data_IF_832004771405
#
_entry.id   IF_832004771405
#
_cell.length_a   1.000
_cell.length_b   1.000
_cell.length_c   1.000
_cell.angle_alpha   90.00
_cell.angle_beta   90.00
_cell.angle_gamma   90.00
#
_symmetry.space_group_name_H-M   'P 1'
#
loop_
_entity.id
_entity.type
_entity.pdbx_description
1 polymer ?
#
# COMPACT_ATOMS: atom_id res chain seq x y z
N UNK A 1 -13.87 5.80 -18.04
CA UNK A 1 -12.54 6.11 -16.87
C UNK A 1 -12.20 4.65 -16.59
N UNK A 2 -11.94 3.23 -16.74
CA UNK A 2 -11.68 2.52 -16.08
C UNK A 2 -11.40 2.75 -14.37
N UNK A 3 -12.30 2.53 -13.50
CA UNK A 3 -11.79 2.63 -11.86
C UNK A 3 -11.35 1.27 -11.56
N UNK A 4 -10.09 1.22 -11.25
CA UNK A 4 -9.81 0.10 -10.86
C UNK A 4 -8.06 0.19 -9.88
N UNK A 5 -8.33 -0.10 -8.19
CA UNK A 5 -7.37 -0.14 -7.73
C UNK A 5 -5.91 -1.08 -7.79
N UNK A 6 -4.88 -0.88 -8.08
CA UNK A 6 -3.48 -1.43 -7.96
C UNK A 6 -3.79 -2.48 -6.62
N UNK A 7 -3.17 -3.58 -6.53
CA UNK A 7 -3.31 -4.50 -5.36
C UNK A 7 -1.58 -5.18 -5.50
N UNK A 8 -0.90 -4.72 -4.80
CA UNK A 8 0.47 -5.71 -4.69
C UNK A 8 0.08 -6.57 -3.23
N UNK A 9 0.28 -8.10 -3.71
CA UNK A 9 0.16 -9.10 -2.39
C UNK A 9 1.78 -10.14 -2.28
N UNK A 10 1.98 -9.95 -1.03
CA UNK A 10 3.49 -10.12 -0.54
C UNK A 10 3.81 -11.14 0.21
N UNK A 11 3.99 -12.38 -0.26
CA UNK A 11 4.15 -13.72 0.91
C UNK A 11 5.56 -13.63 1.84
N UNK A 12 5.83 -12.28 2.37
CA UNK A 12 7.12 -12.12 3.01
C UNK A 12 6.77 -12.17 4.29
N UNK A 13 7.85 -12.31 5.52
CA UNK A 13 7.83 -11.56 6.81
C UNK A 13 7.46 -10.37 6.84
N UNK A 14 8.36 -9.72 6.11
CA UNK A 14 8.44 -8.26 6.29
C UNK A 14 8.28 -7.76 4.55
N UNK A 15 7.66 -6.51 4.28
CA UNK A 15 7.90 -5.73 3.40
C UNK A 15 8.35 -4.52 3.68
N UNK A 16 9.16 -4.08 2.50
CA UNK A 16 10.22 -3.16 2.78
C UNK A 16 10.47 -2.00 1.96
N UNK A 17 11.11 -0.54 2.16
CA UNK A 17 11.37 -0.20 1.09
C UNK A 17 10.98 0.13 0.15
N UNK A 18 12.14 -0.73 -0.68
CA UNK A 18 11.91 -1.43 -2.06
C UNK A 18 10.51 -2.21 -2.85
N UNK A 19 9.90 -2.44 -2.05
CA UNK A 19 8.73 -2.63 -2.29
C UNK A 19 7.44 -1.70 -2.31
N UNK A 20 7.68 -0.81 -1.38
CA UNK A 20 6.87 0.34 -2.06
C UNK A 20 6.99 1.12 -3.03
N UNK A 21 8.65 1.64 -3.10
CA UNK A 21 9.03 2.21 -4.19
C UNK A 21 8.47 1.70 -5.42
N UNK A 22 8.83 0.48 -5.56
CA UNK A 22 8.64 -0.38 -6.90
C UNK A 22 7.08 -0.12 -7.04
N UNK A 23 5.70 -0.52 -5.84
CA UNK A 23 4.75 -0.11 -6.44
C UNK A 23 3.95 1.65 -6.76
N UNK A 24 4.83 2.45 -5.68
CA UNK A 24 4.32 3.80 -6.07
C UNK A 24 4.60 3.95 -7.94
N UNK A 25 5.88 3.65 -8.64
CA UNK A 25 6.23 3.39 -9.99
C UNK A 25 4.73 3.39 -10.89
N UNK A 26 4.50 2.18 -10.23
CA UNK A 26 3.13 1.65 -10.65
C UNK A 26 1.56 2.71 -10.73
N UNK A 27 1.49 3.34 -9.45
CA UNK A 27 0.83 4.12 -8.97
C UNK A 27 0.77 5.59 -9.67
N UNK A 28 1.92 6.01 -9.98
CA UNK A 28 2.56 6.84 -11.16
C UNK A 28 2.31 6.53 -12.56
N UNK A 29 2.73 5.45 -12.80
CA UNK A 29 2.67 5.21 -14.59
C UNK A 29 1.17 5.26 -14.62
N UNK A 30 0.87 4.53 -14.35
CA UNK A 30 -1.14 4.12 -14.26
C UNK A 30 -2.05 5.43 -14.09
N UNK A 31 -1.26 6.64 -13.26
CA UNK A 31 -2.01 7.78 -12.72
C UNK A 31 -3.73 7.03 -11.43
N UNK A 32 -3.03 6.61 -10.89
CA UNK A 32 -4.21 5.99 -9.77
C UNK A 32 -4.04 6.67 -8.82
N UNK A 33 -5.00 6.92 -8.03
CA UNK A 33 -5.23 7.67 -7.03
C UNK A 33 -5.03 6.96 -5.33
N UNK A 34 -6.01 6.12 -5.57
CA UNK A 34 -5.52 4.96 -4.57
C UNK A 34 -5.12 3.61 -5.03
N UNK A 35 -4.52 2.92 -4.15
CA UNK A 35 -3.82 1.15 -4.55
C UNK A 35 -3.69 0.71 -3.00
N UNK A 36 -3.67 -0.98 -3.09
CA UNK A 36 -3.56 -1.86 -1.84
C UNK A 36 -2.38 -2.52 -1.78
N UNK A 37 -1.56 -2.59 -0.53
CA UNK A 37 -0.62 -3.23 -0.57
C UNK A 37 -0.50 -3.92 0.65
N UNK A 38 -0.56 -5.54 0.49
CA UNK A 38 -0.82 -6.65 1.55
C UNK A 38 0.35 -7.00 1.76
N UNK A 39 0.86 -7.40 2.99
CA UNK A 39 2.03 -8.37 3.57
C UNK A 39 1.56 -8.97 4.90
N UNK A 40 2.27 -9.68 5.35
CA UNK A 40 2.40 -10.40 6.79
C UNK A 40 2.79 -9.02 7.55
N UNK A 41 3.81 -8.59 7.32
CA UNK A 41 3.79 -7.25 8.10
C UNK A 41 4.73 -5.93 7.14
N UNK A 42 4.94 -4.78 7.93
CA UNK A 42 5.44 -3.81 6.89
C UNK A 42 7.22 -3.01 7.71
N UNK A 43 8.28 -2.83 7.04
CA UNK A 43 9.07 -2.30 7.96
C UNK A 43 9.09 -0.57 8.29
N UNK A 44 9.44 -0.12 9.28
CA UNK A 44 9.43 1.32 9.96
C UNK A 44 9.57 2.10 8.47
N UNK A 45 10.56 2.03 7.61
CA UNK A 45 10.82 2.25 6.73
C UNK A 45 10.10 2.35 5.37
N UNK A 46 9.28 1.35 5.10
CA UNK A 46 8.09 1.16 4.31
C UNK A 46 7.18 2.15 4.73
N UNK A 47 6.30 1.95 6.04
CA UNK A 47 5.12 2.81 6.24
C UNK A 47 6.19 4.53 6.24
N UNK A 48 7.44 4.12 6.83
CA UNK A 48 7.68 6.09 6.18
C UNK A 48 7.19 6.37 4.71
N UNK A 49 8.07 5.68 3.88
CA UNK A 49 7.77 5.94 2.29
C UNK A 49 6.81 6.26 2.25
N UNK A 50 5.39 5.21 2.51
CA UNK A 50 3.74 5.48 2.33
C UNK A 50 3.91 6.90 2.45
N UNK A 51 4.06 7.40 3.63
CA UNK A 51 3.37 8.55 4.07
C UNK A 51 4.35 9.85 3.32
N UNK A 52 5.54 9.57 3.16
CA UNK A 52 6.08 10.27 1.81
C UNK A 52 5.21 10.30 0.96
N UNK A 53 5.34 9.69 0.53
CA UNK A 53 4.36 9.29 -0.92
C UNK A 53 3.20 10.05 -1.00
N UNK A 54 2.41 10.18 -0.11
CA UNK A 54 0.92 10.93 0.24
C UNK A 54 1.20 12.18 0.34
N UNK A 55 2.07 12.41 0.73
CA UNK A 55 2.41 13.97 1.34
C UNK A 55 2.97 14.55 -0.12
N UNK A 56 3.70 13.97 -1.01
CA UNK A 56 4.42 14.07 -2.11
C UNK A 56 3.36 14.57 -3.55
N UNK A 57 2.77 13.21 -3.42
CA UNK A 57 1.62 13.24 -4.71
C UNK A 57 0.30 13.20 -4.36
N UNK A 58 0.02 13.22 -3.18
CA UNK A 58 -1.75 12.87 -3.06
C UNK A 58 -2.21 12.05 -3.24
N UNK A 59 -1.22 10.82 -3.87
CA UNK A 59 -1.71 9.58 -4.14
C UNK A 59 -1.90 8.68 -2.46
N UNK A 60 -2.84 7.55 -2.40
CA UNK A 60 -2.40 6.86 -1.17
C UNK A 60 -2.78 5.44 -1.37
N UNK A 61 -1.54 4.99 -0.86
CA UNK A 61 -1.30 3.41 -0.81
C UNK A 61 -2.28 2.93 0.70
N UNK A 62 -2.72 2.05 0.58
CA UNK A 62 -3.75 1.07 1.81
C UNK A 62 -2.79 -0.01 2.14
N UNK A 63 -1.80 0.27 3.40
CA UNK A 63 -1.05 -1.24 4.16
C UNK A 63 -1.72 -1.88 4.76
N UNK A 64 -2.18 -2.93 4.23
CA UNK A 64 -3.06 -4.26 4.74
C UNK A 64 -1.67 -5.12 5.29
N UNK A 65 -2.15 -5.97 6.47
CA UNK A 65 -1.31 -7.03 7.05
C UNK A 65 -2.34 -8.17 6.91
N UNK A 66 -1.76 -9.17 6.45
CA UNK A 66 -2.45 -10.61 6.75
C UNK A 66 -3.67 -10.41 7.99
N UNK A 67 -2.81 -10.06 8.91
CA UNK A 67 -3.72 -9.93 10.12
C UNK A 67 -4.84 -9.21 10.45
N UNK A 68 -4.75 -8.01 10.10
CA UNK A 68 -6.04 -6.63 9.69
C UNK A 68 -7.48 -7.54 8.93
N UNK A 69 -6.22 -8.43 8.01
CA UNK A 69 -7.85 -9.11 6.97
C UNK A 69 -8.29 -10.17 7.85
N UNK A 70 -7.91 -11.30 8.60
CA UNK A 70 -8.22 -11.91 9.66
C UNK A 70 -9.12 -11.50 10.77
N UNK A 71 -8.94 -10.13 11.30
CA UNK A 71 -9.67 -9.35 12.18
C UNK A 71 -11.04 -9.00 12.09
N UNK A 72 -10.75 -8.64 10.15
CA UNK A 72 -12.09 -8.11 10.08
C UNK A 72 -11.98 -6.59 10.09
N UNK A 73 -10.79 -6.28 10.44
CA UNK A 73 -10.29 -4.86 10.50
C UNK A 73 -10.55 -4.09 9.58
N UNK A 74 -10.60 -4.26 8.19
CA UNK A 74 -10.44 -3.44 7.26
C UNK A 74 -11.34 -2.24 7.18
N UNK A 75 -12.89 -2.50 7.46
CA UNK A 75 -13.69 -1.16 7.60
C UNK A 75 -13.03 0.07 8.08
N UNK A 76 -11.79 -0.21 9.22
CA UNK A 76 -11.68 0.97 9.52
C UNK A 76 -9.61 1.53 9.05
N UNK A 77 -9.51 0.68 8.09
CA UNK A 77 -8.69 0.85 7.79
C UNK A 77 -8.53 1.99 6.07
N UNK A 78 -9.89 1.06 5.73
CA UNK A 78 -10.61 2.24 4.34
C UNK A 78 -11.63 3.68 4.91
N UNK A 79 -11.60 4.07 6.13
CA UNK A 79 -12.28 5.24 5.63
C UNK A 79 -11.18 6.26 5.94
#
# INVERSE_FOLDING_TARGET
MDAWYPIQVKQKDKAGRPDIDAFEVVMMREDRTKGFFIAFDFSSDAMHEIGSFFKKSGKSIIALTVQDILDGDIAQKLA
#
